data_IF_405556769637
#
_entry.id   IF_405556769637
#
_cell.length_a   1.000
_cell.length_b   1.000
_cell.length_c   1.000
_cell.angle_alpha   90.00
_cell.angle_beta   90.00
_cell.angle_gamma   90.00
#
_symmetry.space_group_name_H-M   'P 1'
#
loop_
_entity.id
_entity.type
_entity.pdbx_description
1 polymer ?
#
# COMPACT_ATOMS: atom_id res chain seq x y z
N UNK A 1 -11.87 6.67 5.44
CA UNK A 1 -12.62 5.81 4.48
C UNK A 1 -13.55 4.30 5.05
N UNK A 2 -14.54 5.03 3.87
CA UNK A 2 -15.24 3.32 4.06
C UNK A 2 -14.36 2.12 3.29
N UNK A 3 -14.61 1.14 3.68
CA UNK A 3 -14.15 0.05 3.31
C UNK A 3 -15.06 -0.20 1.52
N UNK A 4 -14.63 -0.27 0.66
CA UNK A 4 -15.19 -0.57 -0.34
C UNK A 4 -14.70 -1.73 -1.31
N UNK A 5 -15.26 -2.26 -2.43
CA UNK A 5 -15.66 -3.63 -3.36
C UNK A 5 -13.93 -3.97 -3.16
N UNK A 6 -13.00 -3.09 -3.64
CA UNK A 6 -11.41 -2.95 -4.57
C UNK A 6 -10.61 -2.62 -3.69
N UNK A 7 -11.12 -2.27 -2.24
CA UNK A 7 -10.16 -2.24 -0.94
C UNK A 7 -10.39 -2.48 0.10
N UNK A 8 -9.35 -2.96 0.76
CA UNK A 8 -9.11 -3.28 2.49
C UNK A 8 -8.35 -1.90 2.80
N UNK A 9 -9.49 -1.36 4.13
CA UNK A 9 -9.42 -0.15 4.18
C UNK A 9 -8.95 -0.09 6.25
N UNK A 10 -8.17 0.60 6.33
CA UNK A 10 -7.79 0.48 8.00
C UNK A 10 -8.93 0.58 8.79
N UNK A 11 -9.14 0.14 9.92
CA UNK A 11 -9.98 0.52 10.95
C UNK A 11 -10.04 1.75 11.61
N UNK A 12 -11.33 2.69 11.26
CA UNK A 12 -11.43 3.85 11.60
C UNK A 12 -11.21 3.86 13.26
N UNK A 13 -10.42 5.19 13.81
CA UNK A 13 -10.23 5.23 15.47
C UNK A 13 -9.02 4.61 15.61
N UNK A 14 -8.59 3.40 15.00
CA UNK A 14 -7.64 2.70 15.96
C UNK A 14 -6.28 3.28 15.10
N UNK A 15 -5.09 3.09 15.63
CA UNK A 15 -3.94 3.73 15.77
C UNK A 15 -3.55 3.05 14.32
N UNK A 16 -2.97 3.67 13.81
CA UNK A 16 -1.70 3.29 12.56
C UNK A 16 -0.57 3.82 12.34
N UNK A 17 -0.18 5.09 12.79
CA UNK A 17 1.23 5.56 12.04
C UNK A 17 2.41 4.94 13.09
N UNK A 18 3.38 4.45 11.89
CA UNK A 18 4.75 3.87 12.11
C UNK A 18 5.24 4.21 13.23
N UNK A 19 5.09 5.70 13.52
CA UNK A 19 6.32 6.55 14.62
C UNK A 19 5.62 6.44 15.92
N UNK A 20 4.10 5.97 16.17
CA UNK A 20 3.56 6.02 17.14
C UNK A 20 3.85 4.47 18.19
N UNK A 21 4.31 3.27 17.27
CA UNK A 21 4.97 2.19 17.64
C UNK A 21 6.73 2.47 18.28
N UNK A 22 7.51 3.16 17.70
CA UNK A 22 8.59 3.51 17.25
C UNK A 22 9.43 4.26 18.71
N UNK A 23 8.59 5.46 19.24
CA UNK A 23 8.79 7.01 19.56
C UNK A 23 9.12 6.26 21.47
N UNK A 24 8.53 5.45 22.08
CA UNK A 24 8.42 5.06 23.26
C UNK A 24 8.42 3.81 23.96
N UNK A 25 9.27 3.68 24.84
CA UNK A 25 9.42 2.10 24.94
C UNK A 25 8.75 1.09 24.69
N UNK A 26 8.24 0.63 23.91
CA UNK A 26 7.57 -0.81 23.19
C UNK A 26 6.49 -0.39 23.50
N UNK A 27 5.87 0.46 23.16
CA UNK A 27 4.46 0.36 23.93
C UNK A 27 3.37 -0.70 22.73
N UNK A 28 3.28 -1.55 23.06
CA UNK A 28 2.87 -2.58 22.85
C UNK A 28 1.26 -2.68 22.17
N UNK A 29 1.01 -3.53 21.43
CA UNK A 29 -0.25 -3.24 20.45
C UNK A 29 -1.46 -3.86 21.58
N UNK A 30 -2.51 -3.49 21.97
CA UNK A 30 -2.99 -3.99 22.93
C UNK A 30 -4.37 -4.67 22.58
N UNK A 31 -4.95 -4.58 20.90
CA UNK A 31 -6.11 -4.64 20.35
C UNK A 31 -5.60 -5.39 19.24
N UNK A 32 -6.46 -6.33 18.33
CA UNK A 32 -6.32 -6.93 16.96
C UNK A 32 -6.49 -5.69 16.06
N UNK A 33 -7.34 -5.26 15.98
CA UNK A 33 -7.28 -3.67 14.61
C UNK A 33 -6.08 -2.95 14.77
N UNK A 34 -5.57 -2.82 16.36
CA UNK A 34 -4.28 -1.88 16.49
C UNK A 34 -3.04 -2.68 15.38
N UNK A 35 -2.98 -3.99 15.56
CA UNK A 35 -2.30 -4.93 14.80
C UNK A 35 -2.66 -4.89 13.38
N UNK A 36 -3.50 -4.74 13.10
CA UNK A 36 -4.08 -4.80 11.35
C UNK A 36 -3.67 -3.84 10.93
N UNK A 37 -3.97 -2.76 11.49
CA UNK A 37 -3.67 -1.20 11.02
C UNK A 37 -2.08 -0.76 11.20
N UNK A 38 -1.29 -1.50 11.79
CA UNK A 38 -0.34 -1.15 11.80
C UNK A 38 0.40 -1.99 10.45
N UNK A 39 0.16 -3.41 10.33
CA UNK A 39 0.99 -4.21 9.62
C UNK A 39 0.44 -3.65 8.31
N UNK A 40 -1.02 -2.84 8.08
CA UNK A 40 -1.14 -2.92 7.08
C UNK A 40 -0.43 -1.41 6.35
N UNK A 41 -0.10 -0.14 7.29
CA UNK A 41 0.43 0.71 7.16
C UNK A 41 1.97 0.38 6.90
N UNK A 42 2.24 -0.79 7.19
CA UNK A 42 3.80 -1.12 7.10
C UNK A 42 3.99 -1.87 5.66
N UNK A 43 3.16 -2.18 5.35
CA UNK A 43 3.09 -2.76 4.04
C UNK A 43 2.84 -1.74 3.04
N UNK A 44 1.60 -0.85 3.35
CA UNK A 44 1.60 0.22 1.87
C UNK A 44 2.85 0.90 2.33
N UNK A 45 3.96 1.65 3.11
CA UNK A 45 5.20 2.54 2.82
C UNK A 45 5.95 1.58 2.45
N UNK A 46 6.07 0.41 2.61
CA UNK A 46 7.09 -0.68 2.10
C UNK A 46 6.56 -0.42 0.17
N UNK A 47 5.36 -0.43 -0.14
CA UNK A 47 4.94 -0.78 -1.70
C UNK A 47 4.99 0.91 -1.94
N UNK A 48 4.67 1.92 -1.33
CA UNK A 48 5.14 3.37 -1.69
C UNK A 48 6.48 3.59 -1.87
N UNK A 49 7.51 2.87 -1.19
CA UNK A 49 9.13 3.22 -1.21
C UNK A 49 9.45 2.53 -1.88
N UNK A 50 8.73 1.50 -2.60
CA UNK A 50 9.41 0.95 -3.91
C UNK A 50 8.80 1.48 -5.08
N UNK A 51 7.69 2.23 -5.02
CA UNK A 51 7.07 3.14 -6.04
C UNK A 51 8.08 4.41 -6.40
N UNK A 52 8.60 5.11 -5.18
CA UNK A 52 9.38 5.83 -5.25
C UNK A 52 10.54 5.62 -5.93
N UNK A 53 11.44 4.08 -5.56
CA UNK A 53 12.71 3.61 -5.91
C UNK A 53 12.57 3.55 -7.54
N UNK A 54 11.56 2.72 -8.01
CA UNK A 54 10.73 2.64 -9.44
C UNK A 54 10.76 3.98 -10.29
N UNK A 55 10.04 4.97 -9.26
CA UNK A 55 9.89 6.53 -10.32
C UNK A 55 11.56 7.30 -10.35
N UNK A 56 12.07 6.91 -9.18
CA UNK A 56 13.55 7.27 -9.13
C UNK A 56 14.84 7.04 -10.22
N UNK A 57 14.28 5.70 -10.89
CA UNK A 57 15.03 5.04 -11.60
C UNK A 57 14.83 5.06 -13.17
N UNK A 58 13.39 5.52 -13.22
CA UNK A 58 12.32 5.27 -14.31
C UNK A 58 11.77 6.45 -14.62
N UNK A 59 12.41 7.68 -14.77
CA UNK A 59 11.54 9.14 -15.23
C UNK A 59 10.18 8.61 -15.97
N UNK A 60 10.52 7.89 -16.99
CA UNK A 60 8.82 7.74 -17.38
C UNK A 60 7.76 7.45 -16.74
N UNK A 61 8.08 6.97 -15.49
CA UNK A 61 6.90 6.96 -14.28
C UNK A 61 6.82 8.38 -13.71
N UNK A 62 7.27 9.56 -14.18
CA UNK A 62 7.05 10.51 -13.19
C UNK A 62 6.17 11.74 -13.96
N UNK A 63 5.99 11.55 -15.55
CA UNK A 63 5.48 12.33 -16.11
C UNK A 63 4.28 11.14 -16.19
N UNK A 64 3.39 12.45 -16.59
CA UNK A 64 1.93 11.85 -17.40
C UNK A 64 1.86 11.88 -19.15
N UNK A 65 2.79 11.00 -19.26
CA UNK A 65 2.89 10.42 -20.82
C UNK A 65 1.89 10.08 -21.19
N UNK A 66 1.00 10.57 -22.67
CA UNK A 66 -0.13 10.64 -23.25
C UNK A 66 -0.03 8.99 -23.70
N UNK A 67 -0.17 7.65 -22.90
CA UNK A 67 -0.12 6.59 -23.96
C UNK A 67 -1.45 5.81 -23.23
N UNK A 68 -1.87 4.93 -24.06
CA UNK A 68 -3.58 4.14 -23.90
C UNK A 68 -2.85 3.33 -22.60
N UNK A 69 -4.30 3.07 -21.50
CA UNK A 69 -3.91 2.57 -20.11
C UNK A 69 -3.40 1.07 -20.76
N UNK A 70 -3.70 0.37 -21.55
CA UNK A 70 -2.84 -0.56 -21.80
C UNK A 70 -1.52 -0.96 -22.02
N UNK A 71 -1.01 0.42 -22.42
CA UNK A 71 0.46 0.92 -22.34
C UNK A 71 1.11 1.46 -21.33
N UNK A 72 0.42 1.89 -20.45
CA UNK A 72 0.88 2.07 -19.18
C UNK A 72 1.23 1.21 -18.16
N UNK A 73 0.18 0.29 -18.56
CA UNK A 73 0.38 -1.12 -17.36
C UNK A 73 1.87 -2.06 -17.56
N UNK A 74 1.95 -2.12 -19.13
CA UNK A 74 2.90 -2.40 -19.59
C UNK A 74 4.49 -1.84 -19.64
N UNK A 75 4.14 -0.13 -19.38
CA UNK A 75 5.23 0.21 -19.01
C UNK A 75 5.91 -0.16 -17.67
N UNK A 76 4.57 -0.14 -16.83
CA UNK A 76 4.77 -0.72 -15.24
C UNK A 76 5.66 -2.10 -14.82
N UNK A 77 5.11 -2.86 -16.08
CA UNK A 77 5.36 -4.18 -15.65
C UNK A 77 6.92 -4.04 -16.33
N UNK A 78 7.16 -4.12 -17.14
CA UNK A 78 8.96 -3.34 -17.82
C UNK A 78 9.73 -2.46 -16.91
N UNK A 79 9.49 -1.80 -16.08
CA UNK A 79 10.29 -1.35 -15.14
C UNK A 79 10.34 -2.06 -14.22
N UNK A 80 9.39 -2.74 -13.50
CA UNK A 80 9.88 -3.73 -12.73
C UNK A 80 10.20 -4.64 -12.69
N UNK A 81 10.14 -5.27 -14.19
CA UNK A 81 11.40 -6.40 -14.30
C UNK A 81 12.33 -5.97 -15.03
N UNK A 82 12.75 -4.66 -15.31
CA UNK A 82 14.53 -4.03 -15.52
C UNK A 82 14.68 -3.78 -14.02
N UNK A 83 13.92 -3.16 -13.12
CA UNK A 83 14.64 -3.28 -11.76
C UNK A 83 15.10 -4.60 -10.95
N UNK A 84 14.67 -5.31 -11.35
CA UNK A 84 14.83 -6.66 -10.87
C UNK A 84 15.86 -7.40 -11.22
N UNK A 85 16.16 -7.33 -12.78
CA UNK A 85 17.18 -7.93 -13.19
C UNK A 85 18.81 -6.95 -12.91
N UNK A 86 18.32 -5.77 -12.97
CA UNK A 86 19.42 -4.88 -12.44
C UNK A 86 19.75 -4.75 -11.07
N UNK A 87 19.42 -5.45 -9.73
CA UNK A 87 19.47 -5.41 -8.50
C UNK A 87 20.28 -7.22 -8.78
N UNK A 88 19.97 -7.73 -9.59
CA UNK A 88 19.98 -9.59 -9.52
C UNK A 88 21.22 -9.14 -9.52
N UNK A 89 21.85 -8.37 -10.85
CA UNK A 89 23.14 -8.10 -11.43
C UNK A 89 24.37 -7.32 -11.24
N UNK A 90 23.55 -6.13 -10.41
CA UNK A 90 24.52 -5.18 -9.81
C UNK A 90 23.88 -4.69 -8.23
N UNK A 91 24.80 -5.45 -7.26
CA UNK A 91 24.40 -4.91 -5.93
C UNK A 91 24.22 -3.68 -5.56
N UNK A 92 25.67 -3.29 -6.07
CA UNK A 92 25.27 -1.19 -5.72
C UNK A 92 24.68 -0.72 -6.56
N UNK A 93 23.42 -1.06 -6.96
CA UNK A 93 22.37 -0.08 -7.97
C UNK A 93 21.95 0.59 -7.42
N UNK A 94 21.50 0.18 -6.12
CA UNK A 94 20.50 1.29 -5.10
C UNK A 94 20.92 2.48 -4.32
N UNK A 95 22.35 2.48 -4.42
CA UNK A 95 22.48 3.84 -4.23
C UNK A 95 21.70 4.80 -5.01
N UNK A 96 20.55 5.31 -4.79
CA UNK A 96 19.30 6.51 -4.53
C UNK A 96 19.29 6.90 -3.36
N UNK A 97 19.61 8.82 -3.50
CA UNK A 97 19.57 9.55 -1.92
C UNK A 97 17.82 9.42 -1.99
N UNK A 98 18.25 9.19 -0.38
CA UNK A 98 16.57 9.19 0.00
C UNK A 98 15.49 10.45 -0.41
N UNK A 99 15.01 10.68 -1.56
CA UNK A 99 14.29 11.53 -2.01
C UNK A 99 13.12 11.34 -1.08
N UNK A 100 13.20 11.78 0.03
CA UNK A 100 11.42 12.05 1.04
C UNK A 100 10.39 13.03 -0.45
N UNK A 101 10.80 12.93 -1.32
CA UNK A 101 9.23 13.25 -2.36
C UNK A 101 7.88 13.05 -1.93
N UNK A 102 7.86 14.01 -0.99
CA UNK A 102 5.40 13.87 -0.97
C UNK A 102 5.23 13.75 -2.36
N UNK A 103 5.17 12.84 -3.29
CA UNK A 103 3.56 12.42 -4.11
C UNK A 103 2.83 12.74 -3.45
N UNK A 104 2.35 14.30 -3.84
CA UNK A 104 0.96 14.33 -3.25
C UNK A 104 -0.18 13.64 -4.18
N UNK A 105 -0.75 13.18 -3.22
CA UNK A 105 -2.25 12.00 -3.42
C UNK A 105 -3.02 12.45 -5.05
N UNK A 106 -2.46 11.58 -6.39
CA UNK A 106 -3.31 12.33 -7.13
C UNK A 106 -4.58 11.06 -6.43
N UNK A 107 -5.57 11.97 -6.01
CA UNK A 107 -7.06 10.76 -5.87
C UNK A 107 -7.38 10.14 -6.75
N UNK A 108 -7.72 9.54 -7.82
CA UNK A 108 -8.70 9.30 -8.80
C UNK A 108 -10.01 8.91 -8.49
N UNK A 109 -11.00 9.87 -9.05
CA UNK A 109 -12.46 9.67 -8.31
C UNK A 109 -13.06 8.88 -9.49
N UNK A 110 -13.39 7.46 -8.11
CA UNK A 110 -14.27 6.51 -9.62
C UNK A 110 -15.95 7.48 -9.03
N UNK A 111 -16.40 7.39 -9.97
CA UNK A 111 -17.93 7.48 -10.10
C UNK A 111 -18.28 6.42 -10.49
N UNK A 112 -19.08 6.11 -9.08
CA UNK A 112 -20.24 4.92 -9.17
C UNK A 112 -21.35 5.04 -8.79
N UNK A 113 -22.06 5.14 -9.44
CA UNK A 113 -23.56 4.80 -10.15
C UNK A 113 -23.81 4.13 -9.80
N UNK A 114 -23.95 2.70 -8.77
CA UNK A 114 -24.60 1.50 -9.03
C UNK A 114 -24.80 1.01 -7.22
N UNK A 115 -26.09 1.29 -7.17
CA UNK A 115 -26.26 1.17 -5.24
C UNK A 115 -26.95 0.30 -4.66
N UNK A 116 -26.79 -0.98 -5.62
CA UNK A 116 -27.30 -2.28 -5.17
C UNK A 116 -26.11 -3.40 -4.83
N UNK A 117 -25.53 -3.35 -5.60
CA UNK A 117 -24.54 -4.88 -5.18
C UNK A 117 -23.23 -4.17 -4.68
N UNK A 118 -23.28 -2.59 -4.23
CA UNK A 118 -22.27 -2.03 -3.76
C UNK A 118 -22.08 -2.82 -2.28
N UNK A 119 -23.69 -2.77 -1.23
CA UNK A 119 -23.35 -3.24 -0.06
C UNK A 119 -23.70 -4.38 0.21
N UNK A 120 -23.78 -5.27 -0.70
CA UNK A 120 -23.27 -7.05 -0.04
C UNK A 120 -21.85 -7.12 -0.42
N UNK A 121 -21.00 -6.81 -1.22
CA UNK A 121 -19.60 -6.26 -1.52
C UNK A 121 -18.83 -6.52 -0.23
N UNK A 122 -19.48 -4.79 0.04
CA UNK A 122 -18.66 -4.20 1.34
C UNK A 122 -19.27 -5.06 2.77
N UNK A 123 -19.96 -5.75 2.83
CA UNK A 123 -20.26 -6.67 3.47
C UNK A 123 -19.20 -8.16 3.74
N UNK A 124 -19.05 -8.58 2.51
CA UNK A 124 -18.01 -9.24 2.02
C UNK A 124 -15.94 -8.89 2.91
N UNK A 125 -16.02 -7.48 2.35
CA UNK A 125 -14.91 -7.27 2.22
C UNK A 125 -14.86 -6.69 3.79
N UNK A 126 -15.93 -6.48 4.87
CA UNK A 126 -15.09 -6.28 6.13
C UNK A 126 -15.55 -7.67 6.91
N UNK A 127 -15.91 -8.86 6.54
CA UNK A 127 -15.92 -10.49 7.04
C UNK A 127 -13.97 -10.54 6.73
N UNK A 128 -13.96 -10.64 5.45
CA UNK A 128 -12.33 -10.73 4.92
C UNK A 128 -11.29 -10.10 6.08
N UNK A 129 -11.86 -8.62 5.87
CA UNK A 129 -10.73 -7.89 6.88
C UNK A 129 -10.53 -8.38 8.40
N UNK A 130 -11.81 -8.81 8.98
CA UNK A 130 -12.14 -9.50 10.45
C UNK A 130 -11.25 -11.16 10.59
N UNK A 131 -11.34 -11.39 9.01
CA UNK A 131 -10.83 -12.60 9.08
C UNK A 131 -8.95 -12.59 9.10
N UNK A 132 -8.83 -11.54 8.59
CA UNK A 132 -7.44 -11.26 8.03
C UNK A 132 -7.16 -10.68 9.47
N UNK A 133 -7.52 -9.94 10.05
CA UNK A 133 -6.99 -9.64 11.09
C UNK A 133 -6.96 -10.73 12.51
N UNK A 134 -8.14 -11.40 12.52
CA UNK A 134 -8.06 -12.39 13.89
C UNK A 134 -7.40 -13.67 13.60
N UNK A 135 -6.75 -13.84 12.10
CA UNK A 135 -5.40 -14.80 12.00
C UNK A 135 -4.47 -13.87 12.79
N UNK A 136 -4.00 -12.75 11.96
CA UNK A 136 -3.06 -12.00 12.66
C UNK A 136 -2.91 -11.91 13.95
N UNK A 137 -3.92 -11.57 15.06
CA UNK A 137 -3.58 -11.75 16.38
C UNK A 137 -3.48 -12.70 16.79
N UNK A 138 -4.15 -14.03 16.21
CA UNK A 138 -3.80 -15.08 16.80
C UNK A 138 -2.27 -15.48 16.49
N UNK A 139 -1.55 -15.36 15.68
CA UNK A 139 -0.31 -15.19 15.01
C UNK A 139 0.65 -15.00 15.84
N UNK A 140 0.18 -13.71 16.64
CA UNK A 140 0.93 -12.23 17.47
C UNK A 140 0.90 -12.95 18.68
N UNK A 141 -0.12 -13.68 19.49
CA UNK A 141 -0.15 -14.07 20.62
C UNK A 141 0.18 -15.69 21.49
N UNK A 142 0.28 -16.17 19.82
CA UNK A 142 1.17 -17.43 20.02
C UNK A 142 2.36 -17.19 20.36
#
# INVERSE_FOLDING_TARGET
>A
YPNIVILLTPYRRCRYHLSEFNVSESRQIEIKEELYNYRHSSLRTTVERVFGLLKTRFPTLKNHVSYPISTQVKIVHATCVLHNFIINHNPNAEQFPSDDTNDSEVSEIINDDENTEQTQIRGSNNELREQITSTMWNDYVS
#
